data_IF_896650223937
#
_entry.id   IF_896650223937
#
_cell.length_a   1.000
_cell.length_b   1.000
_cell.length_c   1.000
_cell.angle_alpha   90.00
_cell.angle_beta   90.00
_cell.angle_gamma   90.00
#
_symmetry.space_group_name_H-M   'P 1'
#
loop_
_entity.id
_entity.type
_entity.pdbx_description
1 polymer ?
#
# COMPACT_ATOMS: atom_id res chain seq x y z
N UNK A 1 4.28 -2.51 -14.31
CA UNK A 1 3.28 -3.00 -12.28
C UNK A 1 2.60 -3.81 -13.08
N UNK A 2 1.94 -5.34 -12.95
CA UNK A 2 0.98 -5.70 -13.30
C UNK A 2 -0.01 -5.72 -12.40
N UNK A 3 -1.41 -5.75 -12.53
CA UNK A 3 -2.32 -6.25 -10.64
C UNK A 3 -1.63 -7.05 -9.85
N UNK A 4 -1.05 -8.27 -9.95
CA UNK A 4 -0.90 -8.69 -9.21
C UNK A 4 0.33 -9.03 -8.85
N UNK A 5 1.68 -7.75 -9.04
CA UNK A 5 2.69 -7.32 -8.33
C UNK A 5 1.91 -6.26 -7.40
N UNK A 6 1.01 -5.30 -7.75
CA UNK A 6 0.19 -4.71 -6.56
C UNK A 6 -0.19 -5.43 -5.48
N UNK A 7 -0.76 -6.48 -5.70
CA UNK A 7 -1.91 -7.19 -4.87
C UNK A 7 -0.21 -7.69 -3.95
N UNK A 8 0.46 -8.32 -4.78
CA UNK A 8 1.69 -9.14 -3.72
C UNK A 8 2.36 -8.12 -3.22
N UNK A 9 2.50 -6.87 -3.75
CA UNK A 9 3.59 -6.14 -2.89
C UNK A 9 2.54 -5.43 -1.43
N UNK A 10 1.37 -5.74 -1.73
CA UNK A 10 0.70 -5.06 -0.37
C UNK A 10 0.19 -6.27 0.92
N UNK A 11 0.17 -7.14 0.27
CA UNK A 11 0.46 -8.52 0.90
C UNK A 11 1.68 -8.61 1.54
N UNK A 12 2.69 -8.02 1.20
CA UNK A 12 3.90 -8.38 1.81
C UNK A 12 3.91 -7.65 2.94
N UNK A 13 3.51 -6.19 2.40
CA UNK A 13 3.67 -4.70 3.92
C UNK A 13 2.27 -5.26 4.89
N UNK A 14 1.64 -6.46 4.60
CA UNK A 14 0.34 -6.77 5.78
C UNK A 14 -0.81 -6.26 5.67
N UNK A 15 -0.77 -5.23 4.15
CA UNK A 15 -1.82 -4.07 4.24
C UNK A 15 -3.24 -4.54 3.43
N UNK A 16 -4.51 -3.92 3.69
CA UNK A 16 -5.92 -4.30 3.40
C UNK A 16 -5.87 -3.38 2.00
N UNK A 17 -6.65 -3.46 1.44
CA UNK A 17 -6.68 -2.78 -0.16
C UNK A 17 -7.30 -1.37 0.79
N UNK A 18 -7.95 -0.96 1.64
CA UNK A 18 -8.22 0.17 2.57
C UNK A 18 -7.32 0.93 3.07
N UNK A 19 -5.96 0.21 4.03
CA UNK A 19 -4.99 0.26 3.99
C UNK A 19 -3.85 1.08 3.44
N UNK A 20 -3.45 0.16 2.34
CA UNK A 20 -3.11 0.56 0.87
C UNK A 20 -3.75 2.24 0.25
N UNK A 21 -5.06 2.12 0.09
CA UNK A 21 -6.11 3.39 0.24
C UNK A 21 -5.46 4.61 0.77
N UNK A 22 -5.59 4.75 1.44
CA UNK A 22 -5.34 5.59 2.86
C UNK A 22 -3.82 5.89 2.61
N UNK A 23 -3.10 5.22 2.49
CA UNK A 23 -1.57 5.16 2.17
C UNK A 23 -1.48 6.51 1.07
N UNK A 24 -2.23 6.28 -0.28
CA UNK A 24 -1.94 6.55 -1.71
C UNK A 24 -3.04 7.51 -1.77
N UNK A 25 -3.68 8.01 -0.48
CA UNK A 25 -4.52 9.15 -0.79
C UNK A 25 -6.17 8.99 -1.97
N UNK A 26 -6.32 8.01 -2.05
CA UNK A 26 -7.47 7.04 -3.11
C UNK A 26 -8.80 6.54 -2.23
N UNK A 27 -9.52 5.98 -2.94
CA UNK A 27 -10.84 5.24 -2.60
C UNK A 27 -10.27 3.91 -2.67
N UNK A 28 -10.82 2.96 -1.43
CA UNK A 28 -10.57 1.61 -1.43
C UNK A 28 -11.07 1.35 -2.35
N UNK A 29 -12.16 1.56 -3.54
CA UNK A 29 -12.59 0.74 -4.68
C UNK A 29 -11.59 1.24 -5.71
N UNK A 30 -10.93 2.20 -5.56
CA UNK A 30 -9.69 2.93 -6.97
C UNK A 30 -8.72 1.15 -6.84
N UNK A 31 -7.88 1.03 -5.31
CA UNK A 31 -7.53 -0.28 -5.38
C UNK A 31 -7.85 -1.15 -6.14
N UNK A 32 -8.94 -1.76 -5.26
CA UNK A 32 -10.27 -2.88 -5.47
C UNK A 32 -9.90 -2.93 -7.52
N UNK A 33 -10.50 -2.57 -7.83
CA UNK A 33 -10.25 -1.74 -9.61
C UNK A 33 -8.78 -2.63 -10.23
N UNK A 34 -7.95 -1.87 -9.50
CA UNK A 34 -6.70 -1.94 -10.00
C UNK A 34 -6.53 -3.75 -9.54
N UNK A 35 -6.24 -4.02 -8.49
CA UNK A 35 -5.98 -5.47 -8.42
C UNK A 35 -7.14 -6.51 -9.21
N UNK A 36 -7.93 -6.59 -9.50
CA UNK A 36 -9.38 -6.68 -10.25
C UNK A 36 -8.74 -6.65 -11.68
N UNK A 37 -8.19 -5.86 -12.04
CA UNK A 37 -7.67 -5.66 -13.60
C UNK A 37 -8.99 -5.11 -14.34
N UNK A 38 -9.75 -4.45 -13.73
CA UNK A 38 -10.77 -3.72 -14.31
C UNK A 38 -10.63 -2.18 -14.26
N UNK A 39 -9.65 -1.92 -14.07
CA UNK A 39 -8.73 -0.92 -14.20
C UNK A 39 -7.09 -0.59 -14.30
N UNK A 40 -6.83 0.37 -15.63
CA UNK A 40 -5.34 -0.39 -15.74
C UNK A 40 -4.44 0.64 -14.61
N UNK A 41 -3.24 0.21 -14.02
CA UNK A 41 -2.65 0.32 -12.66
C UNK A 41 -1.98 2.02 -13.19
N UNK A 42 -1.99 3.19 -13.04
CA UNK A 42 -1.03 4.14 -13.01
C UNK A 42 -0.08 4.17 -13.66
N UNK A 43 0.90 4.09 -14.55
CA UNK A 43 2.48 3.53 -14.93
C UNK A 43 3.49 4.24 -13.68
N UNK A 44 2.91 5.34 -12.99
CA UNK A 44 3.86 6.09 -12.05
C UNK A 44 3.68 5.57 -10.54
N UNK A 45 2.64 4.81 -10.08
CA UNK A 45 2.10 3.97 -9.10
C UNK A 45 3.31 3.27 -8.56
N UNK A 46 4.05 2.76 -8.58
CA UNK A 46 5.31 2.12 -8.03
C UNK A 46 5.99 3.18 -7.86
N UNK A 47 6.21 4.53 -8.34
CA UNK A 47 7.03 5.93 -7.38
C UNK A 47 6.44 6.22 -6.07
N UNK A 48 4.90 5.73 -6.40
CA UNK A 48 4.34 6.61 -4.81
C UNK A 48 4.62 4.82 -3.62
N UNK A 49 4.27 4.37 -4.27
CA UNK A 49 4.71 2.58 -3.23
C UNK A 49 6.05 2.54 -2.42
N UNK A 50 7.20 3.35 -3.68
CA UNK A 50 8.33 3.31 -3.26
C UNK A 50 8.74 4.39 -2.07
N UNK A 51 8.08 5.53 -2.52
CA UNK A 51 7.91 6.21 -1.09
C UNK A 51 7.40 5.84 -0.06
N UNK A 52 6.03 4.77 0.08
CA UNK A 52 5.40 3.96 1.19
C UNK A 52 6.06 3.54 1.81
N UNK A 53 7.59 2.47 1.28
CA UNK A 53 8.71 1.74 1.63
C UNK A 53 8.82 2.32 2.56
N UNK A 54 9.94 3.76 2.59
CA UNK A 54 10.32 4.56 3.18
C UNK A 54 9.68 4.90 4.73
N UNK A 55 8.23 5.25 4.37
CA UNK A 55 7.90 5.43 5.74
C UNK A 55 7.63 3.91 6.85
N UNK A 56 7.60 2.73 6.14
CA UNK A 56 7.66 2.09 7.06
C UNK A 56 8.74 1.31 7.49
N UNK A 57 9.80 1.37 7.07
CA UNK A 57 11.31 1.35 7.37
C UNK A 57 11.79 2.05 8.61
N UNK A 58 11.36 3.25 8.81
CA UNK A 58 11.95 4.32 9.55
C UNK A 58 11.25 4.46 10.82
N UNK A 59 9.92 3.35 11.18
CA UNK A 59 8.99 3.58 12.01
C UNK A 59 8.31 4.91 12.22
N UNK A 60 8.69 5.81 10.87
CA UNK A 60 7.91 7.01 11.18
C UNK A 60 6.13 6.52 10.45
N UNK A 61 5.14 6.16 11.51
CA UNK A 61 4.08 6.17 11.62
C UNK A 61 3.22 7.24 10.95
N UNK A 62 2.59 6.74 9.79
CA UNK A 62 2.38 8.09 8.98
C UNK A 62 0.42 8.21 9.76
N UNK A 63 0.96 9.38 10.75
CA UNK A 63 -0.36 9.98 11.67
C UNK A 63 -0.83 10.24 11.24
N UNK A 64 -2.03 10.04 10.39
CA UNK A 64 -3.83 10.44 9.72
C UNK A 64 -4.60 9.67 10.27
N UNK A 65 -4.99 10.42 11.69
CA UNK A 65 -6.33 10.55 11.95
C UNK A 65 -6.92 9.16 12.57
N UNK A 66 -6.78 8.55 13.76
CA UNK A 66 -7.67 7.67 14.50
C UNK A 66 -7.77 6.16 13.99
N UNK A 67 -7.03 4.77 14.21
CA UNK A 67 -7.34 3.74 14.25
C UNK A 67 -7.03 2.61 13.14
N UNK A 68 -5.85 2.47 13.23
CA UNK A 68 -5.66 1.14 12.83
C UNK A 68 -3.83 1.19 12.33
N UNK A 69 -3.08 1.06 13.74
CA UNK A 69 -1.92 1.25 13.79
C UNK A 69 -1.13 -0.02 12.67
N UNK A 70 -0.19 0.07 11.47
CA UNK A 70 0.31 -0.99 10.88
C UNK A 70 1.35 -2.03 11.89
N UNK A 71 1.14 -3.28 12.01
CA UNK A 71 3.04 -3.69 13.07
C UNK A 71 3.92 -3.01 12.46
N UNK A 72 4.66 -2.98 13.29
CA UNK A 72 6.50 -3.04 13.02
C UNK A 72 6.70 -3.99 12.48
N UNK A 73 7.08 -4.44 11.76
CA UNK A 73 8.05 -5.67 11.39
C UNK A 73 9.27 -5.90 11.24
N UNK A 74 9.81 -6.39 12.04
CA UNK A 74 10.95 -6.81 12.67
C UNK A 74 11.07 -7.64 11.32
N UNK A 75 12.68 -7.24 10.74
CA UNK A 75 13.14 -7.99 9.58
C UNK A 75 13.17 -9.54 10.41
N UNK A 76 13.01 -10.56 10.13
CA UNK A 76 13.72 -11.50 10.57
C UNK A 76 14.76 -11.86 9.87
N UNK A 77 16.05 -12.75 10.87
CA UNK A 77 17.37 -12.61 11.01
C UNK A 77 17.25 -13.93 9.51
#
# INVERSE_FOLDING_TARGET
MERDDLKAWRRQFGLSQAQLAQGLGVSPMTVARWEWGTRRIPPFLHLALKALEFDFEEGGGIEYGSSNRVPRMQAAE
#
